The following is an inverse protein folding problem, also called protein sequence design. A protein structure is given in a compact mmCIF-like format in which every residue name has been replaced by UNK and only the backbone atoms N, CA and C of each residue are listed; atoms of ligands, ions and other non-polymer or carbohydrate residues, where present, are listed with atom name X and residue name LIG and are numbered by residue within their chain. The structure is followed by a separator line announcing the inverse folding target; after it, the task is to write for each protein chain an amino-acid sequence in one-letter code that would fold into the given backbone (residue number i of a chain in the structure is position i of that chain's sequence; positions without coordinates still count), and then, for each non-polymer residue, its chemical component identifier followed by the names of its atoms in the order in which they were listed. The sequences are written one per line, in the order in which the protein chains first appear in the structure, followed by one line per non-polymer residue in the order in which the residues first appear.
data_IF_507626040079
#
_entry.id   IF_507626040079
#
_cell.length_a   1.000
_cell.length_b   1.000
_cell.length_c   1.000
_cell.angle_alpha   90.00
_cell.angle_beta   90.00
_cell.angle_gamma   90.00
#
_symmetry.space_group_name_H-M   'P 1'
#
loop_
_entity.id
_entity.type
_entity.pdbx_description
1 polymer ?
#
# COMPACT_ATOMS: atom_id res chain seq x y z
N UNK A 1 -11.76 -24.20 -25.80
CA UNK A 1 -10.17 -24.45 -26.02
C UNK A 1 -9.41 -23.37 -26.67
N UNK A 2 -9.43 -22.54 -25.40
CA UNK A 2 -8.50 -21.24 -26.08
C UNK A 2 -6.82 -21.54 -26.12
N UNK A 3 -6.08 -21.96 -27.46
CA UNK A 3 -5.07 -21.60 -27.36
C UNK A 3 -4.25 -20.64 -26.88
N UNK A 4 -3.54 -21.16 -25.46
CA UNK A 4 -2.55 -20.27 -25.01
C UNK A 4 -1.49 -19.97 -26.40
N UNK A 5 -1.99 -18.61 -26.93
CA UNK A 5 -0.47 -18.49 -27.01
C UNK A 5 0.50 -17.66 -26.22
N UNK A 6 1.72 -19.40 -25.97
CA UNK A 6 2.93 -19.48 -25.64
C UNK A 6 3.75 -17.76 -26.11
N UNK A 7 4.08 -16.83 -25.26
CA UNK A 7 5.13 -15.53 -26.00
C UNK A 7 5.92 -16.09 -26.33
N UNK A 8 6.70 -16.30 -27.30
CA UNK A 8 7.92 -16.55 -28.08
C UNK A 8 8.76 -15.56 -26.84
N UNK A 9 10.36 -16.36 -26.62
CA UNK A 9 11.56 -15.95 -26.14
C UNK A 9 11.76 -14.38 -26.46
N UNK A 10 11.63 -13.37 -25.59
CA UNK A 10 12.08 -12.39 -25.99
C UNK A 10 13.60 -12.36 -26.56
N UNK A 11 13.86 -12.13 -27.57
CA UNK A 11 15.24 -11.82 -28.18
C UNK A 11 16.37 -11.65 -27.22
N UNK A 12 17.16 -12.20 -27.14
CA UNK A 12 18.41 -11.92 -26.33
C UNK A 12 18.84 -10.38 -26.95
N UNK A 13 18.66 -9.38 -26.67
CA UNK A 13 19.66 -8.54 -26.79
C UNK A 13 20.66 -8.51 -25.99
N UNK A 14 22.15 -8.28 -25.94
CA UNK A 14 22.91 -7.48 -25.29
C UNK A 14 22.87 -6.61 -24.41
N UNK A 15 21.38 -6.65 -23.73
CA UNK A 15 21.09 -5.79 -22.41
C UNK A 15 21.77 -5.96 -21.18
N UNK A 16 22.26 -5.34 -20.51
CA UNK A 16 23.14 -5.96 -19.11
C UNK A 16 21.73 -6.26 -18.50
N UNK A 17 21.19 -7.03 -18.59
CA UNK A 17 19.95 -7.62 -17.23
C UNK A 17 20.90 -7.69 -16.33
N UNK A 18 20.51 -7.50 -15.45
CA UNK A 18 21.06 -7.53 -14.03
C UNK A 18 20.87 -9.00 -13.38
N UNK A 19 21.24 -9.77 -13.63
CA UNK A 19 20.87 -11.49 -13.94
C UNK A 19 21.44 -11.70 -12.43
N UNK A 20 22.65 -11.39 -12.17
CA UNK A 20 23.22 -11.51 -10.49
C UNK A 20 22.10 -10.86 -9.19
N UNK A 21 21.80 -9.78 -9.38
CA UNK A 21 21.00 -9.22 -8.51
C UNK A 21 19.64 -10.10 -8.63
N UNK A 22 19.24 -10.44 -9.63
CA UNK A 22 17.83 -10.98 -9.69
C UNK A 22 18.13 -12.31 -9.27
N UNK A 23 18.98 -12.85 -9.22
CA UNK A 23 19.37 -14.49 -8.86
C UNK A 23 19.77 -14.03 -7.05
N UNK A 24 19.77 -13.29 -6.40
CA UNK A 24 19.84 -12.60 -4.81
C UNK A 24 18.61 -12.63 -4.98
N UNK A 25 17.56 -11.78 -5.13
CA UNK A 25 16.75 -11.43 -5.27
C UNK A 25 15.55 -12.96 -5.18
N UNK A 26 15.64 -13.61 -5.92
CA UNK A 26 15.23 -14.62 -5.92
C UNK A 26 15.39 -15.66 -4.64
N UNK A 27 16.75 -15.63 -4.31
CA UNK A 27 17.48 -16.34 -3.23
C UNK A 27 16.53 -16.04 -1.82
N UNK A 28 16.81 -14.70 -2.02
CA UNK A 28 16.27 -13.80 -0.78
C UNK A 28 14.73 -14.16 -0.15
N UNK A 29 14.06 -14.41 -1.73
CA UNK A 29 12.35 -14.39 -1.70
C UNK A 29 11.97 -15.69 -0.89
N UNK A 30 13.17 -16.95 -2.13
CA UNK A 30 12.88 -18.19 -1.17
C UNK A 30 13.56 -18.56 0.24
N UNK A 31 14.00 -18.04 0.73
CA UNK A 31 15.11 -18.25 1.63
C UNK A 31 13.88 -17.75 3.20
N UNK A 32 13.02 -16.36 2.96
CA UNK A 32 12.54 -15.83 3.34
C UNK A 32 11.03 -16.54 3.68
N UNK A 33 10.78 -17.19 2.36
CA UNK A 33 9.54 -18.10 2.47
C UNK A 33 9.43 -19.60 3.50
N UNK A 34 10.82 -20.31 2.91
CA UNK A 34 11.43 -21.31 3.97
C UNK A 34 11.17 -21.01 5.03
N UNK A 35 11.66 -19.49 5.62
CA UNK A 35 12.02 -19.48 7.03
C UNK A 35 10.46 -19.25 7.53
N UNK A 36 9.46 -18.54 6.80
CA UNK A 36 8.14 -18.24 7.15
C UNK A 36 7.25 -19.64 7.46
N UNK A 37 7.70 -20.69 6.63
CA UNK A 37 7.21 -21.81 6.97
C UNK A 37 7.36 -23.10 7.68
N UNK A 38 8.83 -22.25 8.10
CA UNK A 38 9.57 -23.13 9.27
C UNK A 38 8.77 -22.34 10.61
N UNK A 39 8.64 -21.14 10.70
CA UNK A 39 7.86 -20.63 12.01
C UNK A 39 6.42 -20.56 12.26
N UNK A 40 5.52 -20.74 10.80
CA UNK A 40 4.36 -21.11 11.08
C UNK A 40 3.83 -22.44 11.26
N UNK A 41 3.02 -22.73 12.35
CA UNK A 41 2.28 -24.04 12.91
C UNK A 41 1.04 -23.70 12.39
N UNK A 42 0.65 -24.42 11.80
CA UNK A 42 -0.68 -24.58 11.16
C UNK A 42 -1.81 -24.57 12.43
N UNK A 43 -1.28 -25.21 13.65
CA UNK A 43 -2.13 -25.59 14.71
C UNK A 43 -2.34 -24.22 15.24
N UNK A 44 -1.38 -22.94 15.55
CA UNK A 44 -1.26 -22.27 16.02
C UNK A 44 -1.82 -21.03 15.19
N UNK A 45 -1.62 -21.64 13.89
CA UNK A 45 -2.79 -20.08 13.03
C UNK A 45 -4.13 -20.60 12.65
N UNK A 46 -4.46 -22.02 13.16
CA UNK A 46 -5.91 -22.43 13.22
C UNK A 46 -6.60 -21.86 14.57
N UNK A 47 -5.47 -22.46 15.68
CA UNK A 47 -6.16 -21.51 17.09
C UNK A 47 -6.33 -20.37 16.95
N UNK A 48 -5.48 -19.48 16.70
CA UNK A 48 -5.87 -18.06 16.67
C UNK A 48 -6.72 -17.50 15.87
N UNK A 49 -7.08 -18.35 14.29
CA UNK A 49 -8.02 -18.09 13.84
C UNK A 49 -9.68 -18.11 14.19
N UNK A 50 -9.48 -19.61 15.15
CA UNK A 50 -10.61 -20.35 15.80
C UNK A 50 -11.22 -19.20 16.75
N UNK A 51 -10.37 -18.65 17.42
CA UNK A 51 -10.48 -17.60 19.11
C UNK A 51 -10.81 -16.38 18.79
N UNK A 52 -10.07 -16.38 17.13
CA UNK A 52 -10.78 -14.85 16.57
C UNK A 52 -12.12 -15.16 16.37
N UNK A 53 -12.72 -15.89 15.46
CA UNK A 53 -14.12 -16.56 15.27
C UNK A 53 -14.98 -16.08 16.68
N UNK A 54 -14.49 -17.29 17.65
CA UNK A 54 -15.42 -17.11 18.89
C UNK A 54 -15.41 -15.58 19.51
N UNK A 55 -14.12 -15.09 19.51
CA UNK A 55 -13.99 -13.45 19.63
C UNK A 55 -15.09 -12.69 19.29
N UNK A 56 -15.29 -13.04 17.98
CA UNK A 56 -16.18 -11.99 17.22
C UNK A 56 -17.61 -11.92 17.24
N UNK A 57 -17.78 -13.55 17.85
CA UNK A 57 -19.40 -13.74 17.97
C UNK A 57 -19.51 -13.81 19.69
N UNK A 58 -18.64 -14.06 20.23
CA UNK A 58 -19.03 -14.12 21.49
C UNK A 58 -18.77 -12.69 22.03
N UNK A 59 -18.45 -11.35 21.44
CA UNK A 59 -18.14 -10.47 22.21
C UNK A 59 -19.56 -9.78 22.42
N UNK A 60 -19.98 -9.47 23.47
CA UNK A 60 -21.08 -8.32 23.98
C UNK A 60 -20.82 -6.83 22.90
N UNK A 61 -21.68 -6.14 22.75
CA UNK A 61 -21.44 -5.19 22.26
C UNK A 61 -21.14 -3.93 23.72
N UNK A 62 -20.01 -3.42 23.67
CA UNK A 62 -19.82 -2.62 25.12
C UNK A 62 -20.89 -1.72 25.37
N UNK A 63 -20.96 -1.50 26.23
CA UNK A 63 -21.73 -1.11 27.09
C UNK A 63 -22.14 0.70 26.67
N UNK A 64 -21.32 1.36 26.01
CA UNK A 64 -20.70 2.47 25.81
C UNK A 64 -21.30 2.52 24.24
N UNK A 65 -22.12 1.79 23.60
CA UNK A 65 -22.70 1.39 22.12
C UNK A 65 -23.52 0.83 22.62
N UNK A 66 -24.17 0.13 23.33
CA UNK A 66 -25.44 -0.49 23.67
C UNK A 66 -26.69 0.18 23.40
N UNK A 67 -26.77 1.82 23.38
CA UNK A 67 -27.67 2.65 23.27
C UNK A 67 -27.61 3.12 21.88
N UNK A 68 -26.61 3.20 21.23
CA UNK A 68 -26.25 4.00 19.64
C UNK A 68 -26.49 3.54 18.79
N UNK A 69 -27.39 4.27 17.74
CA UNK A 69 -27.90 4.28 16.60
C UNK A 69 -26.94 3.56 15.21
N UNK A 70 -27.01 2.75 14.87
CA UNK A 70 -25.57 2.38 14.21
C UNK A 70 -25.53 3.77 12.91
N UNK A 71 -26.58 4.23 12.42
CA UNK A 71 -25.97 5.43 11.32
C UNK A 71 -25.14 6.97 11.87
N UNK A 72 -26.10 7.29 12.82
CA UNK A 72 -25.31 8.31 13.25
C UNK A 72 -23.88 8.17 13.77
N UNK A 73 -23.83 6.87 14.56
CA UNK A 73 -22.58 6.53 15.00
C UNK A 73 -21.40 6.38 14.12
N UNK A 74 -21.51 5.53 12.76
CA UNK A 74 -21.24 5.58 11.92
C UNK A 74 -20.58 7.03 10.81
N UNK A 75 -21.60 7.76 10.91
CA UNK A 75 -21.53 8.78 10.36
C UNK A 75 -20.12 10.16 10.92
N UNK A 76 -19.98 10.14 12.49
CA UNK A 76 -19.58 10.58 13.42
C UNK A 76 -18.22 10.34 13.49
N UNK A 77 -18.01 8.97 13.22
CA UNK A 77 -16.25 8.17 12.58
C UNK A 77 -16.12 8.39 11.31
N UNK A 78 -16.99 8.55 10.61
CA UNK A 78 -16.50 8.75 9.22
C UNK A 78 -15.69 10.29 8.90
N UNK A 79 -16.54 11.48 9.47
CA UNK A 79 -16.19 12.66 9.85
C UNK A 79 -15.07 12.83 10.50
N UNK A 80 -14.68 12.21 11.61
CA UNK A 80 -13.77 11.81 12.42
C UNK A 80 -12.25 11.18 11.39
N UNK A 81 -12.59 10.57 10.92
CA UNK A 81 -11.62 10.14 10.00
C UNK A 81 -11.55 10.80 8.73
N UNK A 82 -12.09 11.50 8.07
CA UNK A 82 -12.16 12.29 6.87
C UNK A 82 -11.31 13.95 7.50
N UNK A 83 -11.71 14.24 8.23
CA UNK A 83 -10.84 15.23 9.45
C UNK A 83 -9.56 15.18 9.50
N UNK A 84 -9.33 13.70 9.98
CA UNK A 84 -8.09 13.06 10.07
C UNK A 84 -6.84 13.28 9.11
N UNK A 85 -7.96 12.36 7.83
CA UNK A 85 -6.94 12.60 6.72
C UNK A 85 -7.02 13.98 6.07
N UNK A 86 -7.81 14.76 5.71
CA UNK A 86 -7.66 16.49 5.09
C UNK A 86 -6.53 16.59 6.33
N UNK A 87 -5.88 16.97 7.52
CA UNK A 87 -5.03 16.96 7.98
C UNK A 87 -3.90 16.30 8.04
N UNK A 88 -3.50 15.23 7.32
CA UNK A 88 -2.04 14.84 7.59
C UNK A 88 -0.99 15.60 6.50
N UNK A 89 -1.02 15.91 5.61
CA UNK A 89 -0.28 17.33 5.12
C UNK A 89 -0.21 18.49 6.14
N UNK A 90 -1.19 19.17 7.25
CA UNK A 90 -0.81 19.64 8.39
C UNK A 90 0.41 18.80 9.46
N UNK A 91 0.63 17.65 9.33
CA UNK A 91 1.07 16.66 10.13
C UNK A 91 2.99 16.53 9.64
N UNK A 92 2.34 16.41 8.14
CA UNK A 92 3.49 16.01 7.56
C UNK A 92 3.32 16.67 5.79
N UNK A 93 4.14 17.59 6.37
CA UNK A 93 3.83 18.72 5.12
C UNK A 93 4.91 18.29 3.87
N UNK A 94 6.01 17.51 4.42
CA UNK A 94 6.91 17.18 3.27
C UNK A 94 6.51 16.12 3.01
N UNK A 95 5.99 15.63 1.44
CA UNK A 95 6.21 15.04 0.16
C UNK A 95 7.22 14.13 -0.22
N UNK A 96 8.60 15.22 0.14
CA UNK A 96 9.80 14.18 0.41
C UNK A 96 10.15 13.37 0.71
N UNK A 97 9.60 13.12 2.12
CA UNK A 97 10.11 12.29 3.17
C UNK A 97 9.44 10.99 2.77
N UNK A 98 9.67 10.38 2.20
CA UNK A 98 9.16 8.95 2.29
C UNK A 98 9.11 7.76 3.41
N UNK A 99 9.46 8.68 4.45
CA UNK A 99 9.30 7.68 6.00
C UNK A 99 7.86 8.61 6.36
N UNK A 100 7.59 9.67 5.95
CA UNK A 100 6.40 10.37 6.06
C UNK A 100 5.12 10.02 5.36
N UNK A 101 5.47 10.24 3.85
CA UNK A 101 4.53 9.76 2.82
C UNK A 101 4.14 7.89 3.21
N UNK A 102 5.28 6.84 3.92
CA UNK A 102 4.28 5.98 4.06
C UNK A 102 3.56 5.75 5.07
N UNK A 103 3.64 6.67 6.34
CA UNK A 103 2.20 6.90 7.29
C UNK A 103 1.00 7.36 6.31
N UNK A 104 1.37 8.22 5.80
CA UNK A 104 0.06 8.88 4.78
C UNK A 104 -0.55 7.74 4.19
N UNK A 105 0.41 6.96 3.58
CA UNK A 105 -0.49 5.98 2.80
C UNK A 105 -1.12 5.29 3.23
N UNK A 106 -0.14 4.88 4.59
CA UNK A 106 -1.43 3.78 5.76
C UNK A 106 -2.72 4.15 5.88
N UNK A 107 -2.51 5.25 6.20
CA UNK A 107 -3.79 5.95 6.50
C UNK A 107 -4.90 6.26 5.26
N UNK A 108 -3.99 6.74 4.24
CA UNK A 108 -5.42 6.73 2.76
C UNK A 108 -5.93 5.69 2.66
N UNK A 109 -4.86 3.83 2.89
CA UNK A 109 -5.48 2.98 2.63
C UNK A 109 -6.91 2.37 3.72
N UNK A 110 -6.08 3.13 4.83
CA UNK A 110 -7.31 2.27 6.53
C UNK A 110 -8.73 3.20 5.87
N UNK A 111 -8.91 4.71 5.37
CA UNK A 111 -9.79 4.84 4.76
C UNK A 111 -10.98 4.61 3.70
N UNK A 112 -9.46 4.24 2.47
CA UNK A 112 -10.24 3.43 1.42
C UNK A 112 -10.85 2.24 2.00
N UNK A 113 -10.58 1.36 3.10
CA UNK A 113 -11.36 0.01 3.37
C UNK A 113 -12.54 0.37 4.32
N UNK A 114 -12.59 1.73 5.02
CA UNK A 114 -13.47 2.02 5.66
C UNK A 114 -14.93 2.57 4.09
N UNK A 115 -14.21 2.90 4.01
CA UNK A 115 -15.57 3.83 2.89
C UNK A 115 -15.73 2.46 1.57
N UNK A 116 -14.98 1.52 1.93
CA UNK A 116 -15.46 0.54 0.82
C UNK A 116 -16.44 -0.29 1.84
N UNK A 117 -16.47 -0.75 3.02
CA UNK A 117 -16.85 -1.57 3.78
C UNK A 117 -18.09 -1.52 3.84
N UNK A 118 -18.75 0.18 4.25
CA UNK A 118 -19.57 0.69 4.43
C UNK A 118 -20.74 1.01 3.22
N UNK A 119 -21.14 0.43 2.39
CA UNK A 119 -21.94 0.98 0.79
C UNK A 119 -22.98 1.39 1.19
N UNK A 120 -23.72 1.51 2.39
CA UNK A 120 -24.92 1.88 2.67
C UNK A 120 -25.26 3.45 3.19
N UNK A 121 -23.51 3.97 3.80
CA UNK A 121 -23.84 5.48 3.90
C UNK A 121 -22.87 5.78 3.07
N UNK A 122 -22.29 4.81 2.11
CA UNK A 122 -21.37 5.59 1.00
C UNK A 122 -21.53 6.12 -0.18
N UNK A 123 -23.37 6.85 -0.39
CA UNK A 123 -23.77 6.97 -1.53
C UNK A 123 -22.73 8.01 -2.48
N UNK A 124 -23.04 8.34 -3.68
CA UNK A 124 -21.63 9.39 -4.27
C UNK A 124 -20.15 9.35 -4.09
N UNK A 125 -20.21 8.33 -3.48
CA UNK A 125 -18.46 7.97 -3.48
C UNK A 125 -17.98 7.65 -4.43
N UNK A 126 -18.59 7.50 -5.44
CA UNK A 126 -17.71 6.84 -6.79
C UNK A 126 -15.95 7.82 -7.05
N UNK A 127 -16.90 9.56 -7.36
CA UNK A 127 -15.42 10.02 -7.70
C UNK A 127 -14.24 9.66 -6.35
N UNK A 128 -14.59 10.60 -5.22
CA UNK A 128 -13.58 10.52 -4.54
C UNK A 128 -12.74 9.28 -4.54
N UNK A 129 -13.27 8.16 -3.84
CA UNK A 129 -12.95 6.52 -3.99
C UNK A 129 -12.27 6.55 -5.26
N UNK A 130 -12.62 7.02 -6.57
CA UNK A 130 -11.46 7.15 -7.66
C UNK A 130 -9.98 7.89 -7.73
N UNK A 131 -10.38 8.99 -6.91
CA UNK A 131 -9.17 9.82 -6.70
C UNK A 131 -8.53 9.30 -5.65
N UNK A 132 -8.63 8.81 -4.38
CA UNK A 132 -8.65 8.41 -3.74
C UNK A 132 -7.68 6.90 -3.66
N UNK A 133 -8.43 6.05 -5.01
CA UNK A 133 -7.06 5.04 -5.67
C UNK A 133 -5.85 5.05 -6.38
N UNK A 134 -6.29 6.51 -7.03
CA UNK A 134 -5.48 7.12 -7.89
C UNK A 134 -3.87 7.39 -7.03
N UNK A 135 -4.42 8.45 -5.86
CA UNK A 135 -3.45 8.53 -4.62
C UNK A 135 -2.81 6.88 -3.91
N UNK A 136 -3.74 6.25 -3.88
CA UNK A 136 -3.26 5.15 -3.29
C UNK A 136 -2.27 4.45 -4.05
N UNK A 137 -2.30 4.31 -5.40
CA UNK A 137 -1.50 3.33 -6.45
C UNK A 137 -0.17 4.13 -6.41
N UNK A 138 0.04 5.84 -6.38
CA UNK A 138 1.03 6.24 -6.55
C UNK A 138 1.84 6.38 -5.36
N UNK A 139 1.34 6.53 -4.58
CA UNK A 139 1.83 6.10 -2.90
C UNK A 139 2.45 4.92 -2.59
N UNK A 140 1.75 3.98 -3.23
CA UNK A 140 2.33 2.65 -3.36
C UNK A 140 3.23 2.36 -4.11
N UNK A 141 3.75 2.71 -5.49
CA UNK A 141 4.69 2.75 -6.62
C UNK A 141 5.69 3.51 -5.55
N UNK A 142 5.89 4.67 -5.13
CA UNK A 142 6.86 5.16 -4.12
C UNK A 142 7.61 4.24 -3.28
N UNK A 143 6.68 3.86 -2.40
CA UNK A 143 6.82 3.24 -1.32
C UNK A 143 7.69 2.18 -1.88
N UNK A 144 6.85 1.46 -2.39
CA UNK A 144 7.70 -0.12 -2.85
C UNK A 144 9.08 0.25 -3.49
N UNK A 145 9.45 1.25 -4.16
CA UNK A 145 10.89 1.44 -4.75
C UNK A 145 11.84 2.37 -3.76
N UNK A 146 11.39 2.88 -2.99
CA UNK A 146 11.85 3.13 -1.41
C UNK A 146 12.40 1.96 -0.71
N UNK A 147 11.50 1.09 -0.68
CA UNK A 147 11.90 -0.27 -0.03
C UNK A 147 12.83 -0.99 -0.80
N UNK A 148 12.74 -1.30 -2.39
CA UNK A 148 13.36 -1.79 -3.25
C UNK A 148 14.95 -1.50 -3.48
N UNK A 149 14.98 -0.25 -3.09
CA UNK A 149 16.34 1.02 -3.43
C UNK A 149 17.15 0.53 -1.88
N UNK A 150 16.29 0.03 -0.79
CA UNK A 150 16.91 -0.32 0.71
C UNK A 150 17.44 -1.76 0.91
N UNK A 151 16.41 -2.24 0.04
CA UNK A 151 16.49 -3.89 -0.14
C UNK A 151 18.50 -4.28 -1.16
N UNK A 152 18.15 -3.52 -2.42
CA UNK A 152 19.02 -3.49 -3.19
C UNK A 152 20.78 -2.91 -2.26
N UNK A 153 20.60 -2.09 -1.04
CA UNK A 153 21.65 -1.38 -0.78
C UNK A 153 21.99 -2.44 0.48
N UNK A 154 21.57 -3.12 1.19
CA UNK A 154 21.63 -3.90 1.94
C UNK A 154 22.43 -5.12 1.26
N UNK A 155 22.19 -5.69 0.11
CA UNK A 155 23.15 -6.82 -1.13
C UNK A 155 23.99 -5.77 -1.01
N UNK A 156 24.69 -4.34 -1.19
CA UNK A 156 25.71 -3.62 -1.17
C UNK A 156 26.86 -3.72 -0.53
N UNK A 157 27.04 -4.01 0.63
CA UNK A 157 27.44 -4.21 1.64
C UNK A 157 28.98 -5.57 1.32
N UNK A 158 28.60 -6.46 0.65
CA UNK A 158 29.31 -7.88 0.27
C UNK A 158 29.21 -7.51 -1.23
N UNK A 159 29.33 -6.80 -2.08
CA UNK A 159 29.01 -6.85 -3.73
C UNK A 159 30.49 -6.55 -4.40
N UNK A 160 30.41 -7.38 -5.72
CA UNK A 160 31.40 -7.19 -6.41
C UNK A 160 31.78 -5.76 -7.75
N UNK A 161 32.28 -5.33 -8.62
CA UNK A 161 32.21 -4.18 -8.97
C UNK A 161 31.16 -4.55 -9.73
N UNK A 162 31.05 -5.57 -10.39
CA UNK A 162 29.85 -5.88 -11.74
C UNK A 162 28.52 -5.81 -10.65
N UNK A 163 28.42 -6.61 -9.83
CA UNK A 163 27.02 -6.57 -9.30
C UNK A 163 26.85 -5.09 -8.59
N UNK A 164 27.75 -4.19 -8.27
CA UNK A 164 27.53 -2.68 -8.28
C UNK A 164 27.04 -1.97 -9.39
N UNK A 165 27.41 -2.66 -10.97
CA UNK A 165 26.76 -1.94 -12.31
C UNK A 165 25.31 -2.33 -12.24
N UNK A 166 25.13 -3.48 -11.64
CA UNK A 166 23.13 -3.61 -12.12
C UNK A 166 22.46 -3.24 -10.88
N UNK A 167 22.92 -2.93 -9.81
CA UNK A 167 22.40 -2.12 -8.59
C UNK A 167 22.19 -0.97 -9.15
N UNK A 168 23.06 -0.26 -9.34
CA UNK A 168 22.94 1.18 -10.21
C UNK A 168 22.40 1.21 -11.13
N UNK A 169 22.51 0.03 -12.24
CA UNK A 169 21.10 0.46 -13.72
C UNK A 169 19.94 -0.49 -13.00
N UNK A 170 19.58 -1.33 -12.06
CA UNK A 170 18.27 -1.39 -11.42
C UNK A 170 17.85 -0.50 -10.57
N UNK A 171 18.56 0.21 -9.55
CA UNK A 171 17.79 1.83 -8.88
C UNK A 171 17.51 2.72 -10.03
N UNK A 172 18.22 3.18 -10.92
CA UNK A 172 17.97 4.14 -11.99
C UNK A 172 16.58 4.02 -12.85
N UNK A 173 16.65 3.06 -13.27
CA UNK A 173 15.75 2.12 -14.05
C UNK A 173 14.25 2.86 -13.99
N UNK A 174 13.92 3.16 -12.80
CA UNK A 174 12.74 3.99 -12.59
C UNK A 174 12.80 5.46 -11.98
N UNK A 175 14.18 5.72 -11.89
CA UNK A 175 14.13 7.14 -11.42
C UNK A 175 13.49 8.09 -12.19
N UNK A 176 13.43 8.39 -13.33
CA UNK A 176 12.40 9.86 -14.22
C UNK A 176 11.41 9.03 -13.87
N UNK A 177 10.38 8.23 -13.08
CA UNK A 177 8.99 7.61 -13.23
C UNK A 177 8.75 8.26 -11.67
N UNK A 178 9.89 7.61 -10.34
CA UNK A 178 9.85 8.19 -9.12
C UNK A 178 9.75 9.75 -9.08
N UNK A 179 10.15 10.82 -9.69
CA UNK A 179 10.56 12.28 -9.62
C UNK A 179 9.13 12.26 -10.26
N UNK A 180 8.68 12.32 -11.37
CA UNK A 180 7.33 12.39 -11.86
C UNK A 180 6.26 12.20 -10.87
N UNK A 181 6.26 10.49 -10.63
CA UNK A 181 5.08 10.52 -9.50
C UNK A 181 5.42 11.02 -8.06
N UNK A 182 6.57 11.47 -7.53
CA UNK A 182 6.22 12.34 -6.44
C UNK A 182 6.18 14.06 -6.81
N UNK A 183 6.53 14.23 -7.93
CA UNK A 183 6.02 15.64 -8.22
C UNK A 183 4.70 15.75 -8.08
N UNK A 184 3.92 14.60 -8.54
CA UNK A 184 2.00 14.72 -8.71
C UNK A 184 1.71 14.52 -7.62
N UNK A 185 2.35 13.79 -6.40
CA UNK A 185 1.75 14.17 -5.06
C UNK A 185 1.18 14.72 -4.58
N UNK A 186 1.30 16.21 -4.41
CA UNK A 186 1.07 17.56 -3.76
C UNK A 186 -0.53 17.71 -4.58
N UNK A 187 -0.71 17.73 -5.53
CA UNK A 187 -1.96 17.68 -7.04
C UNK A 187 -2.81 16.55 -6.62
N UNK A 188 -2.12 15.25 -6.54
CA UNK A 188 -3.20 14.43 -6.50
C UNK A 188 -4.43 14.24 -5.15
N UNK A 189 -3.17 14.77 -4.20
CA UNK A 189 -3.54 15.05 -2.39
C UNK A 189 -4.73 16.12 -2.53
N UNK A 190 -4.31 17.31 -3.18
CA UNK A 190 -5.21 18.61 -3.28
C UNK A 190 -6.83 18.03 -3.83
N UNK A 191 -6.64 17.42 -5.59
CA UNK A 191 -7.50 17.21 -6.26
C UNK A 191 -8.73 15.96 -4.87
N UNK A 192 -7.80 15.14 -4.15
CA UNK A 192 -8.83 13.95 -3.44
C UNK A 192 -9.60 15.02 -1.99
N UNK A 193 -8.47 16.29 -1.81
CA UNK A 193 -9.12 17.03 -0.52
C UNK A 193 -10.33 17.37 -0.81
N UNK A 194 -10.20 17.87 -2.00
CA UNK A 194 -11.88 18.71 -2.73
C UNK A 194 -12.59 18.12 -2.86
N UNK A 195 -12.48 16.79 -3.53
CA UNK A 195 -13.41 15.85 -3.51
C UNK A 195 -14.26 15.32 -2.25
N UNK A 196 -13.32 15.03 -1.01
CA UNK A 196 -13.90 14.84 -0.21
C UNK A 196 -14.55 15.76 0.75
N UNK A 197 -14.15 16.87 0.26
CA UNK A 197 -15.28 18.01 0.81
C UNK A 197 -16.76 18.51 0.32
N UNK A 198 -16.24 18.07 -1.02
CA UNK A 198 -17.47 17.77 -1.92
C UNK A 198 -18.52 17.11 -1.52
N UNK A 199 -18.16 15.53 -0.71
CA UNK A 199 -18.73 14.57 -0.69
C UNK A 199 -19.15 14.65 0.67
N UNK A 200 -18.58 15.36 1.58
CA UNK A 200 -19.08 15.77 2.65
C UNK A 200 -20.84 16.57 2.73
N UNK A 201 -20.66 17.58 1.60
CA UNK A 201 -21.61 18.32 1.75
C UNK A 201 -22.99 17.73 1.22
N UNK A 202 -22.92 16.43 0.17
CA UNK A 202 -23.61 15.89 -0.10
C UNK A 202 -24.36 14.52 0.45
N UNK A 203 -23.86 14.59 2.19
CA UNK A 203 -24.33 13.57 2.91
C UNK A 203 -24.96 14.39 4.48
#
# INVERSE_FOLDING_TARGET
MAIEKIKTPLVRHEEMYPEKLAELLWQARNNEAQRIKQELSLKDITLELASFIIWLQGQPVAPAYANKELEPFLWSRIKEWSNSIASLTKRYPDFSNMLEMHKIRIKVKRFRYVMMTLPEINKNTGNMLRKLKKLQDILGFLHDEFINSAMVSKIAATSTESLQCEMALFKGWESAKVEEAAAAVPDLWEDFCEELEIWQDTI
#
